data_IF_084152352531
#
_entry.id   IF_084152352531
#
_cell.length_a   1.000
_cell.length_b   1.000
_cell.length_c   1.000
_cell.angle_alpha   90.00
_cell.angle_beta   90.00
_cell.angle_gamma   90.00
#
_symmetry.space_group_name_H-M   'P 1'
#
loop_
_entity.id
_entity.type
_entity.pdbx_description
1 polymer ?
#
# COMPACT_ATOMS: atom_id res chain seq x y z
N UNK A 1 -40.68 -12.92 -0.53
CA UNK A 1 -39.29 -13.25 -1.14
C UNK A 1 -38.76 -14.33 -0.56
N UNK A 2 -38.43 -15.49 -1.87
CA UNK A 2 -37.27 -16.12 -1.71
C UNK A 2 -36.44 -16.18 -1.62
N UNK A 3 -35.31 -15.87 -0.44
CA UNK A 3 -33.64 -15.22 -0.51
C UNK A 3 -33.17 -16.20 -1.65
N UNK A 4 -33.28 -17.28 -1.49
CA UNK A 4 -32.25 -18.50 -2.56
C UNK A 4 -32.43 -17.72 -3.69
N UNK A 5 -33.66 -16.96 -4.84
CA UNK A 5 -33.47 -16.70 -6.12
C UNK A 5 -32.84 -14.93 -5.96
N UNK A 6 -32.32 -14.88 -4.64
CA UNK A 6 -31.77 -13.22 -5.02
C UNK A 6 -30.15 -13.64 -5.90
N UNK A 7 -30.14 -12.82 -6.89
CA UNK A 7 -29.12 -12.70 -7.92
C UNK A 7 -28.20 -11.40 -7.29
N UNK A 8 -27.23 -11.42 -7.16
CA UNK A 8 -26.21 -10.38 -7.29
C UNK A 8 -25.73 -9.89 -8.92
N UNK A 9 -25.70 -8.57 -9.11
CA UNK A 9 -25.34 -8.78 -10.44
C UNK A 9 -24.55 -7.20 -10.62
N UNK A 10 -23.50 -6.72 -11.85
CA UNK A 10 -22.86 -5.67 -11.22
C UNK A 10 -23.71 -4.81 -12.02
N UNK A 11 -23.44 -3.30 -11.98
CA UNK A 11 -24.57 -2.46 -12.31
C UNK A 11 -24.09 -2.40 -13.61
N UNK A 12 -24.77 -1.95 -14.49
CA UNK A 12 -24.38 -1.85 -16.19
C UNK A 12 -24.43 -0.50 -16.16
N UNK A 13 -23.65 0.05 -17.13
CA UNK A 13 -23.38 1.40 -17.58
C UNK A 13 -24.90 2.17 -18.00
N UNK A 14 -25.98 1.53 -18.21
CA UNK A 14 -27.11 2.01 -18.57
C UNK A 14 -27.63 2.60 -17.07
N UNK A 15 -27.49 1.50 -15.98
CA UNK A 15 -28.16 1.48 -14.93
C UNK A 15 -27.22 2.55 -14.21
N UNK A 16 -26.25 2.92 -14.36
CA UNK A 16 -25.85 3.77 -12.90
C UNK A 16 -26.25 5.28 -12.82
N UNK A 17 -26.93 5.63 -13.19
CA UNK A 17 -28.01 6.83 -13.40
C UNK A 17 -28.59 6.46 -12.02
N UNK A 18 -29.65 5.37 -12.15
CA UNK A 18 -30.78 4.65 -11.63
C UNK A 18 -29.86 4.37 -10.02
N UNK A 19 -28.76 3.68 -10.31
CA UNK A 19 -27.73 3.65 -9.28
C UNK A 19 -27.28 4.89 -8.10
N UNK A 20 -26.85 5.64 -8.74
CA UNK A 20 -26.69 6.82 -8.05
C UNK A 20 -27.58 7.91 -7.64
N UNK A 21 -29.17 7.91 -8.33
CA UNK A 21 -30.23 8.52 -7.46
C UNK A 21 -30.89 7.86 -6.60
N UNK A 22 -31.04 6.35 -6.73
CA UNK A 22 -31.19 5.70 -5.58
C UNK A 22 -30.33 5.76 -4.19
N UNK A 23 -28.69 6.12 -4.34
CA UNK A 23 -28.19 5.64 -3.43
C UNK A 23 -28.09 7.24 -2.65
N UNK A 24 -28.03 8.37 -3.28
CA UNK A 24 -28.23 9.77 -3.06
C UNK A 24 -29.66 9.95 -2.30
N UNK A 25 -30.55 9.20 -2.60
CA UNK A 25 -31.89 9.37 -2.01
C UNK A 25 -31.90 8.49 -0.80
N UNK A 26 -31.91 7.43 -0.49
CA UNK A 26 -31.73 6.69 0.72
C UNK A 26 -30.22 6.29 1.32
N UNK A 27 -29.69 6.18 0.70
CA UNK A 27 -28.34 5.99 1.78
C UNK A 27 -27.81 7.19 2.89
N UNK A 28 -27.58 7.14 3.58
CA UNK A 28 -27.36 8.53 5.01
C UNK A 28 -26.07 9.05 4.24
N UNK A 29 -24.83 8.72 3.54
CA UNK A 29 -23.78 9.11 3.29
C UNK A 29 -23.59 9.67 1.88
N UNK A 30 -25.21 9.38 1.62
CA UNK A 30 -25.62 9.47 -0.22
C UNK A 30 -24.51 8.88 -0.99
N UNK A 31 -24.77 9.11 -2.67
CA UNK A 31 -23.87 8.43 -3.35
C UNK A 31 -22.33 8.49 -3.56
N UNK A 32 -21.71 7.90 -4.02
CA UNK A 32 -20.28 7.55 -3.95
C UNK A 32 -19.72 7.35 -5.48
N UNK A 33 -18.97 8.62 -6.09
CA UNK A 33 -18.62 8.41 -7.54
C UNK A 33 -17.40 6.83 -7.53
N UNK A 34 -17.44 6.22 -8.96
CA UNK A 34 -16.25 5.45 -8.67
C UNK A 34 -15.11 6.19 -8.64
N UNK A 35 -14.20 6.10 -7.90
CA UNK A 35 -12.94 6.68 -8.17
C UNK A 35 -12.02 5.50 -7.96
N UNK A 36 -10.53 5.07 -8.68
CA UNK A 36 -9.92 4.13 -8.90
C UNK A 36 -10.27 3.11 -9.06
N UNK A 37 -10.07 1.57 -8.53
CA UNK A 37 -10.81 0.33 -8.65
C UNK A 37 -12.15 0.54 -7.60
N UNK A 38 -13.14 0.17 -8.15
CA UNK A 38 -14.38 0.27 -7.76
C UNK A 38 -15.26 -0.25 -9.18
N UNK A 39 -16.19 -1.29 -8.11
CA UNK A 39 -17.47 -2.07 -8.61
C UNK A 39 -18.82 -1.74 -7.79
N UNK A 40 -19.64 -1.51 -8.49
CA UNK A 40 -21.10 -1.37 -8.03
C UNK A 40 -21.86 -2.42 -8.05
N UNK A 41 -22.45 -2.89 -7.55
CA UNK A 41 -23.42 -4.19 -7.84
C UNK A 41 -25.15 -3.97 -7.22
N UNK A 42 -26.00 -4.41 -7.78
CA UNK A 42 -26.64 -4.13 -7.57
C UNK A 42 -27.54 -6.09 -7.02
N UNK A 43 -28.59 -6.02 -5.78
CA UNK A 43 -29.15 -7.00 -5.83
C UNK A 43 -30.33 -7.36 -6.20
N UNK A 44 -31.07 -8.48 -6.72
CA UNK A 44 -32.18 -8.34 -7.70
C UNK A 44 -32.99 -9.54 -7.04
N UNK A 45 -34.17 -9.58 -7.23
CA UNK A 45 -35.37 -10.32 -7.56
C UNK A 45 -36.33 -10.33 -8.45
N UNK A 46 -36.87 -11.42 -9.13
CA UNK A 46 -37.27 -11.31 -10.46
C UNK A 46 -37.88 -9.72 -10.74
N UNK A 47 -36.53 -9.66 -11.14
CA UNK A 47 -36.00 -8.00 -11.64
C UNK A 47 -36.46 -6.72 -11.37
N UNK A 48 -36.99 -6.97 -9.87
CA UNK A 48 -37.01 -5.88 -8.62
C UNK A 48 -35.56 -5.82 -8.32
N UNK A 49 -35.26 -4.30 -7.78
CA UNK A 49 -34.15 -3.79 -7.19
C UNK A 49 -34.20 -3.60 -5.76
N UNK A 50 -33.21 -4.56 -4.74
CA UNK A 50 -33.47 -4.72 -3.20
C UNK A 50 -32.49 -4.24 -2.80
N UNK A 51 -31.16 -4.22 -3.29
CA UNK A 51 -30.02 -3.59 -2.38
C UNK A 51 -28.96 -2.97 -3.46
N UNK A 52 -28.01 -2.57 -2.94
CA UNK A 52 -27.27 -1.62 -3.78
C UNK A 52 -25.65 -1.94 -2.78
N UNK A 53 -24.80 -2.18 -3.59
CA UNK A 53 -23.32 -2.03 -2.72
C UNK A 53 -22.61 -1.24 -3.76
N UNK A 54 -21.43 -0.90 -3.24
CA UNK A 54 -20.15 -0.32 -3.68
C UNK A 54 -18.99 -0.58 -2.95
N UNK A 55 -18.02 -1.54 -4.05
CA UNK A 55 -16.85 -2.34 -3.30
C UNK A 55 -15.82 -0.84 -4.12
N UNK A 56 -15.28 -0.46 -3.47
CA UNK A 56 -14.13 0.40 -3.77
C UNK A 56 -12.53 0.23 -3.31
N UNK A 57 -11.67 0.41 -3.31
CA UNK A 57 -10.10 0.70 -3.07
C UNK A 57 -10.56 0.94 -1.44
N UNK A 58 -9.29 0.35 -0.15
CA UNK A 58 -9.13 0.16 0.69
C UNK A 58 -9.03 1.93 1.13
N UNK A 59 -9.30 1.90 2.20
CA UNK A 59 -8.91 3.20 3.46
C UNK A 59 -7.25 2.88 3.31
N UNK A 60 -6.46 4.32 3.26
CA UNK A 60 -5.37 4.34 2.99
C UNK A 60 -4.74 3.75 4.59
N UNK A 61 -5.61 4.67 5.49
CA UNK A 61 -4.87 3.98 7.09
C UNK A 61 -5.68 3.68 7.98
N UNK A 62 -5.96 2.86 8.50
CA UNK A 62 -7.03 1.65 9.05
C UNK A 62 -6.38 1.26 10.42
N UNK A 63 -5.40 1.65 11.36
CA UNK A 63 -4.96 1.33 12.77
C UNK A 63 -5.45 -0.42 12.84
N UNK A 64 -6.43 -0.48 12.90
CA UNK A 64 -7.37 -1.46 13.85
C UNK A 64 -7.24 -2.79 13.00
N UNK A 65 -7.62 -2.55 11.09
CA UNK A 65 -7.24 -3.51 10.12
C UNK A 65 -5.81 -3.84 10.37
N UNK A 66 -4.90 -2.46 10.41
CA UNK A 66 -3.23 -3.11 10.31
C UNK A 66 -3.08 -3.98 11.37
N UNK A 67 -3.49 -3.24 12.43
CA UNK A 67 -3.32 -4.36 13.70
C UNK A 67 -3.65 -5.88 13.63
N UNK A 68 -5.07 -5.98 13.22
CA UNK A 68 -4.95 -7.26 13.10
C UNK A 68 -4.69 -8.21 12.08
N UNK A 69 -4.50 -7.47 10.70
CA UNK A 69 -3.42 -8.05 9.93
C UNK A 69 -1.88 -8.84 10.62
N UNK A 70 -1.29 -7.28 11.38
CA UNK A 70 -0.10 -7.93 12.01
C UNK A 70 0.89 -7.72 10.54
N UNK A 71 0.76 -7.13 10.11
CA UNK A 71 2.18 -7.03 8.71
C UNK A 71 2.81 -5.84 9.73
N UNK A 72 4.20 -5.88 8.67
CA UNK A 72 4.65 -4.96 9.11
C UNK A 72 4.78 -3.60 7.84
N UNK A 73 5.05 -2.27 8.38
CA UNK A 73 4.28 -0.75 8.48
C UNK A 73 4.90 -1.08 6.37
N UNK A 74 6.36 -1.53 6.44
CA UNK A 74 7.23 -1.59 5.12
C UNK A 74 6.13 -2.33 4.14
N UNK A 75 5.18 -3.00 4.39
CA UNK A 75 4.58 -3.58 3.27
C UNK A 75 2.63 -2.87 3.40
N UNK A 76 2.89 -2.58 4.54
CA UNK A 76 1.13 -1.83 4.11
C UNK A 76 0.48 -1.31 2.92
N UNK A 77 1.39 -0.28 2.44
CA UNK A 77 0.80 0.20 1.20
C UNK A 77 0.92 -0.08 -0.02
N UNK A 78 1.96 -1.25 0.07
CA UNK A 78 2.25 -1.98 -1.27
C UNK A 78 1.05 -3.20 -1.60
N UNK A 79 0.34 -3.75 -0.04
CA UNK A 79 -0.90 -4.63 -0.40
C UNK A 79 -1.99 -4.00 -0.07
N UNK A 80 -2.60 -3.12 -0.08
CA UNK A 80 -3.29 -2.10 -0.38
C UNK A 80 -4.43 -2.49 -1.14
N UNK A 81 -3.82 -2.65 -2.56
CA UNK A 81 -4.80 -2.87 -3.47
C UNK A 81 -5.39 -4.23 -3.03
N UNK A 82 -4.84 -5.33 -2.16
CA UNK A 82 -5.06 -6.66 -2.40
C UNK A 82 -6.80 -6.40 -1.03
N UNK A 83 -7.01 -4.74 -0.73
CA UNK A 83 -8.30 -5.14 -0.16
C UNK A 83 -9.15 -4.48 -0.65
N UNK A 84 -10.45 -4.47 -0.45
CA UNK A 84 -11.63 -3.80 -1.06
C UNK A 84 -12.55 -3.34 0.22
N UNK A 85 -12.97 -2.18 0.18
CA UNK A 85 -13.69 -1.62 1.03
C UNK A 85 -15.03 -1.62 0.27
N UNK A 86 -15.81 -1.93 1.34
CA UNK A 86 -17.53 -2.03 1.05
C UNK A 86 -18.25 -0.50 1.59
N UNK A 87 -17.57 -0.15 0.53
CA UNK A 87 -17.87 1.71 0.98
C UNK A 87 -19.35 1.83 1.01
N UNK A 88 -20.07 1.47 0.07
CA UNK A 88 -21.68 1.79 0.51
C UNK A 88 -22.32 0.52 0.29
N UNK A 89 -22.94 0.41 1.11
CA UNK A 89 -24.10 -1.40 1.84
C UNK A 89 -25.65 -0.28 2.10
N UNK A 90 -26.66 -0.42 0.81
CA UNK A 90 -27.95 0.18 0.75
C UNK A 90 -28.89 -0.90 0.63
N UNK A 91 -29.67 -1.60 1.76
CA UNK A 91 -31.71 -2.25 1.07
C UNK A 91 -31.74 -0.70 1.20
N UNK A 92 -32.73 -1.19 0.03
CA UNK A 92 -33.69 -0.51 -0.24
C UNK A 92 -35.14 -0.18 1.00
N UNK A 93 -36.04 0.81 1.16
CA UNK A 93 -36.38 1.05 1.96
C UNK A 93 -37.46 -0.01 2.07
N UNK A 94 -38.22 -0.05 0.62
CA UNK A 94 -39.47 -1.16 0.47
C UNK A 94 -38.72 -2.78 0.90
N UNK A 95 -37.82 -3.04 1.01
CA UNK A 95 -36.96 -4.27 0.88
C UNK A 95 -36.35 -4.54 2.15
N UNK A 96 -36.98 -4.46 3.45
CA UNK A 96 -36.54 -5.13 4.71
C UNK A 96 -37.17 -6.64 5.11
N UNK A 97 -36.43 -7.20 4.61
CA UNK A 97 -36.76 -8.74 5.27
C UNK A 97 -35.68 -9.25 5.35
N UNK A 98 -35.86 -9.99 6.96
CA UNK A 98 -34.98 -10.66 7.21
C UNK A 98 -34.10 -11.69 6.40
N UNK A 99 -32.67 -11.16 7.10
CA UNK A 99 -31.57 -12.12 6.39
C UNK A 99 -31.21 -11.91 5.17
N UNK A 100 -32.16 -10.69 4.39
CA UNK A 100 -31.67 -10.29 3.06
C UNK A 100 -30.40 -9.52 2.97
N UNK A 101 -29.95 -9.09 3.78
CA UNK A 101 -28.45 -8.24 4.36
C UNK A 101 -27.04 -9.12 3.90
N UNK A 102 -27.45 -10.43 4.77
CA UNK A 102 -26.30 -11.04 5.15
C UNK A 102 -26.36 -11.84 3.59
N UNK A 103 -27.57 -12.28 3.01
CA UNK A 103 -27.37 -12.94 1.92
C UNK A 103 -26.77 -11.84 1.10
N UNK A 104 -27.08 -10.92 0.79
CA UNK A 104 -26.54 -10.21 -0.26
C UNK A 104 -24.96 -9.94 0.05
N UNK A 105 -24.26 -9.87 1.28
CA UNK A 105 -23.66 -9.99 1.43
C UNK A 105 -22.28 -11.22 0.96
N UNK A 106 -22.95 -12.45 1.26
CA UNK A 106 -22.74 -13.28 0.73
C UNK A 106 -22.69 -13.85 -0.57
N UNK A 107 -23.40 -13.56 -1.14
CA UNK A 107 -23.50 -13.51 -2.71
C UNK A 107 -22.30 -12.17 -2.99
N UNK A 108 -22.13 -11.30 -2.40
CA UNK A 108 -21.08 -10.10 -2.82
C UNK A 108 -19.39 -10.79 -2.84
N UNK A 109 -19.44 -11.78 -1.67
CA UNK A 109 -18.29 -11.99 -1.60
C UNK A 109 -17.91 -12.77 -2.84
N UNK A 110 -18.47 -13.66 -3.24
CA UNK A 110 -18.40 -14.41 -4.38
C UNK A 110 -17.99 -14.00 -5.41
N UNK A 111 -19.29 -13.00 -5.65
CA UNK A 111 -18.80 -12.41 -7.05
C UNK A 111 -17.34 -11.86 -7.05
N UNK A 112 -16.99 -10.80 -6.10
CA UNK A 112 -16.06 -10.29 -6.01
C UNK A 112 -14.58 -11.02 -6.34
N UNK A 113 -14.77 -12.49 -5.96
CA UNK A 113 -13.54 -12.82 -6.06
C UNK A 113 -12.97 -13.69 -7.75
N UNK A 114 -14.38 -13.44 -8.60
CA UNK A 114 -14.20 -13.39 -9.79
C UNK A 114 -14.40 -11.99 -10.72
N UNK A 115 -15.03 -10.90 -10.33
CA UNK A 115 -15.59 -9.69 -11.12
C UNK A 115 -13.77 -8.81 -11.06
N UNK A 116 -13.56 -8.84 -9.37
CA UNK A 116 -12.17 -8.02 -9.78
C UNK A 116 -10.78 -8.52 -10.28
N UNK A 117 -10.38 -9.63 -9.89
CA UNK A 117 -9.49 -9.75 -11.09
C UNK A 117 -9.45 -9.67 -12.48
N UNK A 118 -11.21 -10.22 -12.62
CA UNK A 118 -11.31 -9.83 -14.32
C UNK A 118 -11.48 -8.58 -14.76
N UNK A 119 -11.22 -7.37 -13.79
CA UNK A 119 -11.23 -5.98 -13.95
C UNK A 119 -10.56 -5.22 -14.03
N UNK A 120 -9.82 -5.59 -12.87
CA UNK A 120 -8.67 -5.58 -12.47
C UNK A 120 -7.29 -5.80 -12.43
N UNK A 121 -7.46 -7.23 -12.58
CA UNK A 121 -5.94 -8.03 -12.98
C UNK A 121 -5.50 -8.56 -12.25
N UNK A 122 -5.98 -8.62 -10.77
CA UNK A 122 -5.36 -8.82 -9.38
C UNK A 122 -6.51 -9.31 -8.48
N UNK A 123 -5.97 -10.50 -7.85
CA UNK A 123 -7.60 -10.74 -6.55
C UNK A 123 -7.10 -10.41 -5.20
N UNK A 124 -8.24 -10.01 -4.53
CA UNK A 124 -9.04 -10.00 -3.16
C UNK A 124 -8.21 -10.98 -2.00
N UNK A 125 -8.04 -10.04 -1.07
CA UNK A 125 -7.74 -11.07 -0.14
C UNK A 125 -8.64 -10.63 1.04
N UNK A 126 -9.16 -9.77 1.14
CA UNK A 126 -9.44 -9.16 2.54
C UNK A 126 -10.80 -8.04 2.10
N UNK A 127 -11.85 -7.65 2.43
CA UNK A 127 -12.95 -6.79 2.46
C UNK A 127 -12.73 -6.44 3.81
N UNK A 128 -13.43 -4.70 4.04
CA UNK A 128 -13.14 -4.02 5.08
C UNK A 128 -14.22 -2.91 4.54
N UNK A 129 -15.15 -2.81 5.81
CA UNK A 129 -15.94 -1.55 6.22
C UNK A 129 -15.98 -0.59 7.68
N UNK A 130 -16.91 0.28 7.28
CA UNK A 130 -16.61 1.25 8.51
C UNK A 130 -18.04 1.43 8.79
N UNK A 131 -18.49 0.87 10.13
CA UNK A 131 -19.88 1.34 10.77
C UNK A 131 -19.73 2.57 11.54
N UNK A 132 -20.75 3.53 11.44
CA UNK A 132 -20.72 4.36 12.54
C UNK A 132 -22.00 3.69 13.13
N UNK A 133 -21.64 3.54 14.65
CA UNK A 133 -22.19 2.92 16.03
C UNK A 133 -23.18 4.28 16.43
N UNK A 134 -23.21 5.55 15.95
CA UNK A 134 -24.18 6.41 16.06
C UNK A 134 -25.81 6.26 15.49
N UNK A 135 -25.84 5.55 14.15
CA UNK A 135 -26.56 4.95 13.45
C UNK A 135 -26.75 3.32 13.38
N UNK A 136 -26.00 2.70 13.58
CA UNK A 136 -25.97 0.98 13.39
C UNK A 136 -24.85 0.46 14.20
N UNK A 137 -25.55 -0.85 14.73
CA UNK A 137 -24.94 -1.57 15.42
C UNK A 137 -23.55 -2.96 14.52
N UNK A 138 -23.59 -2.34 13.27
CA UNK A 138 -23.07 -3.21 12.69
C UNK A 138 -23.64 -5.28 12.54
N UNK A 139 -25.01 -5.29 12.96
CA UNK A 139 -25.36 -6.83 13.29
C UNK A 139 -25.18 -7.74 11.91
N UNK A 140 -25.81 -6.95 10.71
CA UNK A 140 -25.45 -7.47 9.32
C UNK A 140 -24.17 -8.02 8.91
N UNK A 141 -23.25 -7.52 9.42
CA UNK A 141 -21.43 -7.86 8.95
C UNK A 141 -21.48 -8.88 10.10
N UNK A 142 -21.76 -8.71 11.38
CA UNK A 142 -21.54 -10.00 12.36
C UNK A 142 -22.72 -11.50 11.89
N UNK A 143 -23.70 -10.94 11.13
CA UNK A 143 -24.24 -12.00 11.17
C UNK A 143 -23.76 -12.65 9.21
N UNK A 144 -22.95 -11.93 8.94
CA UNK A 144 -22.35 -12.27 7.82
C UNK A 144 -20.86 -12.64 8.09
N UNK A 145 -20.44 -13.32 9.38
CA UNK A 145 -19.36 -13.64 9.77
C UNK A 145 -17.84 -12.68 9.54
N UNK A 146 -17.97 -11.28 9.98
CA UNK A 146 -17.27 -10.24 9.78
C UNK A 146 -16.21 -10.21 10.83
N UNK A 147 -15.44 -9.82 10.96
CA UNK A 147 -14.76 -9.74 12.32
C UNK A 147 -14.66 -8.37 12.62
N UNK A 148 -15.12 -7.89 13.92
CA UNK A 148 -15.00 -6.59 14.40
C UNK A 148 -13.36 -6.26 14.62
N UNK A 149 -12.97 -5.40 14.09
CA UNK A 149 -11.33 -5.65 14.96
C UNK A 149 -10.84 -4.11 15.04
N UNK A 150 -11.82 -3.20 15.84
CA UNK A 150 -12.17 -2.06 16.74
C UNK A 150 -12.42 -0.68 15.77
N UNK A 151 -11.94 0.31 16.59
CA UNK A 151 -12.36 1.29 15.78
C UNK A 151 -11.27 2.57 15.01
N UNK A 152 -11.99 3.17 14.40
CA UNK A 152 -11.53 4.27 13.87
C UNK A 152 -11.11 5.44 14.70
N UNK A 153 -10.28 6.04 14.48
CA UNK A 153 -9.86 7.74 15.06
C UNK A 153 -10.83 8.63 14.55
N UNK A 154 -11.66 8.27 13.53
CA UNK A 154 -12.56 9.78 13.30
C UNK A 154 -11.90 10.84 12.76
N UNK A 155 -10.70 10.74 12.13
CA UNK A 155 -9.76 11.24 11.24
C UNK A 155 -10.44 10.98 9.47
N UNK A 156 -10.82 12.23 9.07
CA UNK A 156 -11.06 12.59 7.37
C UNK A 156 -10.23 13.04 6.98
N UNK A 157 -9.97 12.48 5.99
CA UNK A 157 -8.90 13.46 4.80
C UNK A 157 -9.33 14.67 3.83
N UNK A 158 -8.82 15.25 3.39
CA UNK A 158 -8.58 16.80 3.18
C UNK A 158 -7.57 16.77 2.10
N UNK A 159 -7.98 17.72 0.86
CA UNK A 159 -6.90 18.27 -0.16
C UNK A 159 -5.98 18.43 0.24
N UNK A 160 -5.24 18.42 2.04
CA UNK A 160 -3.97 19.47 2.10
C UNK A 160 -3.71 18.01 3.56
N UNK A 161 -4.23 17.23 3.71
CA UNK A 161 -3.72 15.85 4.74
C UNK A 161 -5.10 15.25 5.30
N UNK A 162 -5.54 15.75 6.88
CA UNK A 162 -6.24 15.03 7.30
C UNK A 162 -6.75 16.21 8.06
N UNK A 163 -8.02 16.30 8.35
CA UNK A 163 -8.74 17.16 9.34
C UNK A 163 -8.26 17.22 10.62
N UNK A 164 -8.26 18.51 11.33
CA UNK A 164 -7.70 18.71 12.35
C UNK A 164 -8.63 18.06 13.79
N UNK A 165 -9.66 18.43 13.20
CA UNK A 165 -11.31 17.58 14.09
C UNK A 165 -11.21 16.41 13.76
N UNK A 166 -11.32 15.49 15.26
CA UNK A 166 -11.80 14.07 14.42
C UNK A 166 -13.65 14.10 14.85
N UNK A 167 -14.02 13.27 13.76
CA UNK A 167 -15.28 12.90 13.73
C UNK A 167 -15.44 11.88 14.62
N UNK A 168 -16.48 10.85 14.94
CA UNK A 168 -16.93 10.07 15.49
C UNK A 168 -16.64 8.66 14.82
N UNK A 169 -16.17 7.93 16.41
CA UNK A 169 -15.50 6.93 15.60
C UNK A 169 -16.08 6.06 14.79
N UNK A 170 -15.26 5.11 14.10
CA UNK A 170 -16.25 3.77 12.88
C UNK A 170 -15.76 3.03 13.74
N UNK A 171 -16.66 1.80 14.31
CA UNK A 171 -16.36 0.01 14.05
C UNK A 171 -16.03 -0.18 12.67
N UNK A 172 -15.24 -1.00 12.72
CA UNK A 172 -13.79 -1.55 11.82
C UNK A 172 -14.28 -2.84 11.56
N UNK A 173 -14.49 -3.20 10.54
CA UNK A 173 -15.35 -4.94 10.13
C UNK A 173 -14.45 -5.27 9.01
N UNK A 174 -13.57 -6.34 9.25
CA UNK A 174 -13.13 -7.19 8.03
C UNK A 174 -13.64 -8.85 7.72
N UNK A 175 -13.47 -8.97 6.74
CA UNK A 175 -13.63 -10.49 5.80
C UNK A 175 -12.74 -11.06 5.09
N UNK A 176 -11.78 -11.71 5.54
CA UNK A 176 -10.98 -13.14 4.98
C UNK A 176 -11.82 -13.55 3.98
N UNK A 177 -11.22 -13.40 2.42
CA UNK A 177 -11.94 -14.04 1.46
C UNK A 177 -11.04 -15.50 1.27
N UNK A 178 -10.40 -15.62 1.78
CA UNK A 178 -9.77 -17.03 1.96
C UNK A 178 -9.31 -17.57 3.00
N UNK A 179 -9.46 -18.78 3.73
CA UNK A 179 -8.58 -18.91 5.21
C UNK A 179 -7.40 -17.68 5.78
N UNK A 180 -6.29 -18.32 4.49
CA UNK A 180 -5.11 -17.77 5.27
C UNK A 180 -5.12 -16.50 4.50
N UNK A 181 -5.61 -15.79 4.11
CA UNK A 181 -5.38 -14.17 3.66
C UNK A 181 -5.05 -13.57 5.15
N UNK A 182 -4.85 -13.32 5.90
CA UNK A 182 -4.47 -13.15 6.93
C UNK A 182 -2.86 -13.29 7.02
N UNK A 183 -2.53 -14.49 7.01
CA UNK A 183 -1.20 -14.62 6.59
C UNK A 183 -0.56 -14.79 5.64
N UNK A 184 -1.03 -14.45 4.33
CA UNK A 184 -0.59 -14.03 3.07
C UNK A 184 -0.25 -12.97 3.24
N UNK A 185 -1.11 -11.71 3.89
CA UNK A 185 -0.93 -10.42 4.40
C UNK A 185 -0.13 -9.85 4.79
N UNK A 186 0.55 -10.82 6.00
CA UNK A 186 1.14 -10.36 6.79
C UNK A 186 2.37 -11.46 6.57
N UNK A 187 2.65 -11.96 5.80
CA UNK A 187 4.21 -12.59 5.25
C UNK A 187 4.92 -11.90 4.31
N UNK A 188 6.13 -12.06 4.44
CA UNK A 188 7.48 -11.23 4.10
C UNK A 188 7.64 -10.82 2.90
N UNK A 189 7.11 -12.00 1.76
CA UNK A 189 7.30 -12.19 0.62
C UNK A 189 6.14 -12.44 0.21
N UNK A 190 5.30 -11.89 -0.51
CA UNK A 190 3.99 -12.33 -1.42
C UNK A 190 4.01 -13.13 -2.47
N UNK A 191 3.04 -14.02 -2.43
CA UNK A 191 3.02 -15.43 -3.49
C UNK A 191 2.57 -14.52 -4.76
N UNK A 192 3.72 -14.73 -5.45
CA UNK A 192 3.63 -13.80 -7.15
C UNK A 192 2.55 -13.35 -7.39
N UNK A 193 1.31 -14.31 -7.44
CA UNK A 193 0.05 -14.03 -8.11
C UNK A 193 -0.67 -12.48 -7.18
N UNK A 194 -0.26 -12.72 -6.27
CA UNK A 194 -0.65 -10.98 -5.56
C UNK A 194 0.81 -9.88 -5.99
N UNK A 195 1.34 -10.15 -6.39
CA UNK A 195 2.72 -8.90 -6.52
C UNK A 195 2.07 -8.46 -7.66
N UNK A 196 1.27 -7.39 -7.82
CA UNK A 196 1.18 -6.07 -8.92
C UNK A 196 1.19 -4.67 -8.70
N UNK A 197 1.85 -4.36 -9.16
CA UNK A 197 1.76 -2.50 -9.32
C UNK A 197 3.34 -2.56 -9.09
N UNK A 198 4.36 -1.66 -9.09
CA UNK A 198 5.04 -1.59 -8.88
C UNK A 198 5.69 -1.53 -6.85
N UNK A 199 6.39 -1.89 -6.44
CA UNK A 199 6.38 -2.20 -5.01
C UNK A 199 6.84 -0.84 -3.80
N UNK A 200 5.79 -0.58 -3.78
CA UNK A 200 5.68 0.87 -2.81
C UNK A 200 6.41 0.67 -1.27
N UNK A 201 7.26 0.75 -1.01
CA UNK A 201 7.79 0.71 0.59
C UNK A 201 7.80 2.31 1.26
N UNK A 202 6.95 2.31 2.46
CA UNK A 202 6.78 3.67 2.81
C UNK A 202 7.67 3.60 4.11
N UNK A 203 8.27 4.57 4.36
CA UNK A 203 9.34 4.99 5.42
C UNK A 203 8.07 5.54 6.30
N UNK A 204 8.47 4.91 7.69
CA UNK A 204 7.54 5.59 9.11
C UNK A 204 8.25 6.87 9.06
N UNK A 205 7.83 7.78 10.12
CA UNK A 205 8.31 9.23 10.59
C UNK A 205 9.83 9.17 11.20
N UNK A 206 10.14 7.70 12.17
CA UNK A 206 11.38 7.85 12.65
C UNK A 206 12.08 7.61 11.67
N UNK A 207 12.24 6.51 10.45
CA UNK A 207 12.86 6.65 9.31
C UNK A 207 13.45 7.77 8.80
N UNK A 208 12.47 8.70 8.20
CA UNK A 208 12.71 10.11 7.62
C UNK A 208 13.50 10.41 8.73
N UNK A 209 13.13 10.46 9.84
CA UNK A 209 14.33 11.60 10.78
C UNK A 209 15.40 10.82 11.29
N UNK A 210 15.78 9.78 11.45
CA UNK A 210 17.18 9.22 11.53
C UNK A 210 17.71 9.10 10.66
N UNK A 211 17.61 8.41 9.40
CA UNK A 211 17.94 8.37 8.21
C UNK A 211 18.91 8.88 7.92
N UNK A 212 19.24 10.72 7.88
CA UNK A 212 20.10 11.56 7.66
C UNK A 212 21.28 11.23 8.76
N UNK A 213 21.28 10.97 9.89
CA UNK A 213 22.30 11.01 10.83
C UNK A 213 23.00 9.83 10.27
N UNK A 214 22.55 8.72 9.78
CA UNK A 214 23.65 7.54 9.17
C UNK A 214 24.53 8.22 8.35
N UNK A 215 24.39 9.30 7.31
CA UNK A 215 25.14 9.77 6.65
C UNK A 215 26.02 11.03 7.33
N UNK A 216 26.06 11.57 8.43
CA UNK A 216 26.36 12.48 8.74
C UNK A 216 28.08 12.31 8.73
N UNK A 217 28.94 11.38 9.00
CA UNK A 217 30.29 11.03 9.02
C UNK A 217 30.74 10.75 7.38
N UNK A 218 29.42 11.43 6.33
CA UNK A 218 30.02 11.36 5.11
C UNK A 218 30.59 12.65 4.76
N UNK A 219 31.96 12.67 4.02
CA UNK A 219 32.72 13.90 3.66
C UNK A 219 32.17 14.36 2.93
N UNK A 220 32.23 15.68 2.62
CA UNK A 220 30.68 16.27 1.51
C UNK A 220 31.67 16.79 0.02
N UNK A 221 31.48 16.02 -0.70
CA UNK A 221 32.54 16.28 -1.78
C UNK A 221 32.32 17.69 -2.94
N UNK A 222 31.33 17.80 -2.66
CA UNK A 222 30.13 19.71 -3.33
C UNK A 222 31.91 20.63 -2.92
N UNK A 223 32.16 21.34 -3.91
CA UNK A 223 32.32 22.76 -3.54
C UNK A 223 31.57 23.70 -2.62
N UNK A 224 32.18 24.39 -1.68
CA UNK A 224 31.20 25.68 -0.86
C UNK A 224 29.84 26.04 -1.34
N UNK A 225 30.10 26.43 -2.67
CA UNK A 225 28.89 27.03 -3.23
C UNK A 225 27.91 26.39 -3.67
N UNK A 226 27.84 24.68 -3.75
CA UNK A 226 27.12 23.60 -3.67
C UNK A 226 26.31 23.25 -2.69
N UNK A 227 26.68 23.49 -1.14
CA UNK A 227 26.69 23.18 -0.02
C UNK A 227 25.00 23.91 0.56
N UNK A 228 24.48 24.16 -0.76
CA UNK A 228 22.82 24.76 -0.32
C UNK A 228 21.76 24.01 0.51
N UNK A 229 21.76 22.73 0.61
CA UNK A 229 21.39 21.55 1.18
C UNK A 229 22.44 20.56 2.15
N UNK A 230 22.40 20.29 2.91
CA UNK A 230 23.35 19.21 3.71
C UNK A 230 23.42 18.09 3.06
N UNK A 231 24.95 17.49 3.20
CA UNK A 231 25.30 16.06 1.84
C UNK A 231 24.14 15.01 2.64
N UNK A 232 23.73 14.86 3.87
CA UNK A 232 23.12 13.92 4.63
C UNK A 232 21.83 14.15 3.95
N UNK A 233 21.21 14.86 4.46
CA UNK A 233 19.84 15.40 4.05
C UNK A 233 19.85 14.61 2.24
N UNK A 234 20.80 15.11 1.16
CA UNK A 234 20.37 14.82 -0.03
C UNK A 234 20.82 12.84 -0.22
N UNK A 235 21.78 12.53 0.71
CA UNK A 235 21.73 11.06 0.99
C UNK A 235 20.87 10.28 1.44
N UNK A 236 20.04 10.78 2.34
CA UNK A 236 18.85 10.10 3.06
C UNK A 236 17.21 10.51 1.97
N UNK A 237 17.50 11.42 1.63
CA UNK A 237 15.81 11.54 0.34
C UNK A 237 16.53 10.46 -0.87
N UNK A 238 17.56 10.35 -1.13
CA UNK A 238 18.19 9.33 -2.47
C UNK A 238 17.84 8.59 -2.08
N UNK A 239 18.61 7.54 -0.96
CA UNK A 239 18.36 6.55 0.29
C UNK A 239 16.41 6.48 0.23
N UNK A 240 16.27 6.76 0.82
CA UNK A 240 14.27 7.01 1.03
C UNK A 240 13.76 6.51 -0.39
N UNK A 241 13.84 7.49 -1.16
CA UNK A 241 12.99 7.56 -2.75
C UNK A 241 13.73 6.12 -3.12
N UNK A 242 14.71 5.49 -3.52
CA UNK A 242 15.05 4.17 -3.65
C UNK A 242 14.20 3.23 -3.33
N UNK A 243 14.55 3.11 -1.96
CA UNK A 243 13.68 2.36 -1.14
C UNK A 243 12.37 2.54 -1.35
N UNK A 244 12.05 3.40 -1.59
CA UNK A 244 10.11 3.89 -1.96
C UNK A 244 9.65 3.74 -3.62
N UNK A 245 10.95 2.53 -4.21
CA UNK A 245 10.98 2.16 -5.87
C UNK A 245 11.65 2.96 -6.85
N UNK A 246 11.99 4.13 -6.37
CA UNK A 246 12.29 4.97 -6.96
C UNK A 246 13.40 5.03 -8.24
N UNK A 247 13.57 5.08 -9.70
CA UNK A 247 14.71 4.51 -9.94
C UNK A 247 15.37 5.66 -10.99
N UNK A 248 16.71 6.41 -10.58
CA UNK A 248 17.44 7.47 -10.98
C UNK A 248 17.18 8.68 -10.24
N UNK A 249 17.75 9.39 -10.41
CA UNK A 249 17.90 10.70 -9.68
C UNK A 249 16.63 12.33 -10.62
N UNK A 250 16.08 11.48 -11.59
CA UNK A 250 14.52 12.62 -12.13
C UNK A 250 13.57 11.59 -11.17
N UNK A 251 13.25 10.77 -11.10
CA UNK A 251 12.49 10.33 -10.31
C UNK A 251 12.33 10.43 -8.81
N UNK A 252 13.81 10.51 -8.34
CA UNK A 252 13.85 10.64 -6.94
C UNK A 252 13.78 12.27 -6.79
N UNK A 253 13.94 12.57 -7.62
CA UNK A 253 13.77 14.91 -7.84
C UNK A 253 12.25 14.81 -7.47
N UNK A 254 11.73 14.46 -8.54
CA UNK A 254 10.04 14.29 -8.66
C UNK A 254 9.47 13.90 -6.95
N UNK A 255 9.74 12.70 -6.44
CA UNK A 255 9.35 12.31 -5.16
C UNK A 255 9.46 12.97 -4.22
N UNK A 256 10.26 13.60 -3.93
CA UNK A 256 11.25 14.50 -3.06
C UNK A 256 10.17 15.77 -3.34
N UNK A 257 9.82 16.12 -4.34
CA UNK A 257 8.65 17.65 -4.47
C UNK A 257 7.84 16.93 -3.74
N UNK A 258 7.22 15.76 -4.16
CA UNK A 258 5.43 15.34 -3.98
C UNK A 258 5.69 15.45 -2.40
N UNK A 259 6.85 15.09 -1.30
CA UNK A 259 6.83 14.85 -0.03
C UNK A 259 6.06 15.97 0.65
N UNK A 260 5.29 16.15 1.85
CA UNK A 260 4.59 17.06 2.77
C UNK A 260 5.78 18.09 3.23
N UNK A 261 5.70 19.23 3.54
CA UNK A 261 5.99 19.85 4.87
C UNK A 261 6.59 19.32 5.43
N UNK A 262 6.03 18.57 6.65
CA UNK A 262 6.46 17.20 7.45
C UNK A 262 7.42 16.96 7.02
N UNK A 263 7.42 16.23 5.93
CA UNK A 263 8.07 14.77 5.62
C UNK A 263 9.49 15.35 5.22
N UNK A 264 9.11 16.82 4.34
CA UNK A 264 10.53 17.44 4.00
C UNK A 264 11.48 17.63 5.68
N UNK A 265 10.92 18.03 6.48
CA UNK A 265 11.10 18.89 8.11
C UNK A 265 11.93 17.57 8.54
N UNK A 266 11.33 16.32 8.47
CA UNK A 266 12.03 15.29 9.31
C UNK A 266 13.19 15.08 8.44
N UNK A 267 13.39 14.97 7.01
CA UNK A 267 14.55 14.93 6.13
C UNK A 267 15.65 15.76 6.45
N UNK A 268 15.38 17.02 7.48
CA UNK A 268 15.73 18.18 7.44
C UNK A 268 16.82 18.51 6.89
N UNK A 269 15.12 19.06 5.82
CA UNK A 269 15.61 19.89 4.37
C UNK A 269 16.14 21.24 4.92
N UNK A 270 16.12 22.19 4.03
CA UNK A 270 16.67 23.30 4.02
C UNK A 270 15.20 24.09 4.10
N UNK A 271 15.51 25.14 5.69
CA UNK A 271 14.16 25.96 5.74
C UNK A 271 14.83 27.33 5.07
N UNK A 272 13.19 27.97 4.04
CA UNK A 272 13.53 29.47 3.25
C UNK A 272 12.17 29.64 3.21
N UNK A 273 11.88 30.64 3.11
CA UNK A 273 10.84 31.23 2.35
C UNK A 273 9.39 30.94 3.35
N UNK A 274 9.52 30.63 4.55
CA UNK A 274 8.66 29.92 5.59
C UNK A 274 7.89 28.62 4.92
N UNK A 275 9.01 27.76 4.37
CA UNK A 275 9.08 26.16 3.95
C UNK A 275 10.60 25.65 3.43
N UNK A 276 10.20 24.51 3.72
CA UNK A 276 10.95 23.29 3.66
C UNK A 276 10.87 22.72 2.33
N UNK A 277 12.62 23.53 1.58
CA UNK A 277 13.01 23.21 -0.07
C UNK A 277 13.89 22.12 0.01
N UNK A 278 13.41 21.12 -0.81
CA UNK A 278 13.94 19.85 -1.11
C UNK A 278 14.96 20.41 -2.13
N UNK A 279 16.70 19.48 -2.34
CA UNK A 279 17.53 19.58 -3.14
C UNK A 279 16.71 19.44 -4.46
N UNK A 280 17.43 19.98 -5.75
CA UNK A 280 17.11 20.31 -7.20
C UNK A 280 17.68 18.51 -7.19
N UNK A 281 16.93 18.26 -8.83
CA UNK A 281 17.67 17.42 -9.68
C UNK A 281 19.08 17.47 -9.83
N UNK A 282 19.66 18.42 -9.64
CA UNK A 282 20.95 18.26 -10.46
C UNK A 282 21.91 18.17 -9.21
N UNK A 283 21.31 18.94 -8.03
CA UNK A 283 22.47 18.46 -6.47
C UNK A 283 21.68 16.90 -6.24
N UNK A 284 20.80 16.52 -6.44
CA UNK A 284 20.40 14.88 -6.47
C UNK A 284 22.02 14.21 -7.17
N UNK A 285 21.40 14.72 -8.52
CA UNK A 285 23.02 13.96 -9.52
C UNK A 285 24.07 14.18 -9.25
N UNK A 286 24.75 15.27 -8.65
CA UNK A 286 25.36 15.54 -8.30
C UNK A 286 26.23 15.26 -7.06
N UNK A 287 25.72 15.02 -6.23
CA UNK A 287 25.86 14.34 -4.75
C UNK A 287 25.98 12.89 -5.46
N UNK A 288 25.44 11.95 -5.80
CA UNK A 288 25.51 10.88 -6.39
C UNK A 288 26.15 10.44 -6.94
N UNK A 289 27.23 11.09 -8.08
CA UNK A 289 28.26 10.99 -9.31
C UNK A 289 29.13 10.86 -7.89
N UNK A 290 29.34 11.79 -7.31
CA UNK A 290 30.93 12.07 -6.68
C UNK A 290 30.75 11.54 -5.08
N UNK A 291 29.73 11.62 -4.20
CA UNK A 291 29.78 10.51 -2.91
C UNK A 291 30.95 9.64 -3.02
N UNK A 292 31.27 9.35 -1.89
CA UNK A 292 32.64 8.03 -1.85
C UNK A 292 31.96 6.93 -1.76
N UNK A 293 31.62 5.76 -2.83
CA UNK A 293 30.38 4.73 -2.36
C UNK A 293 31.32 3.91 -1.61
N UNK A 294 31.95 3.32 -0.63
CA UNK A 294 32.18 2.74 0.50
C UNK A 294 31.88 3.16 1.26
N UNK A 295 32.00 4.45 1.96
CA UNK A 295 31.23 5.25 3.05
C UNK A 295 30.04 5.29 2.92
N UNK A 296 29.69 5.39 2.02
CA UNK A 296 28.07 5.50 1.60
C UNK A 296 26.98 4.35 2.12
N UNK A 297 27.97 2.86 1.23
CA UNK A 297 27.71 1.82 1.10
C UNK A 297 27.50 1.36 2.98
N UNK A 298 28.93 1.74 3.14
CA UNK A 298 28.66 1.44 5.35
C UNK A 298 27.68 2.33 5.85
N UNK A 299 27.37 3.08 5.40
CA UNK A 299 26.33 4.39 6.13
C UNK A 299 25.37 3.41 6.07
N UNK A 300 24.70 2.70 4.72
CA UNK A 300 23.83 2.24 4.48
C UNK A 300 23.46 0.83 5.55
N UNK A 301 24.44 0.21 5.27
CA UNK A 301 24.74 -1.27 6.09
C UNK A 301 24.26 -0.48 7.54
N UNK A 302 25.15 0.27 8.31
CA UNK A 302 24.39 0.71 9.68
C UNK A 302 22.88 1.12 10.18
N UNK A 303 22.14 1.80 9.00
CA UNK A 303 20.90 1.74 8.80
C UNK A 303 20.17 0.66 9.11
N UNK A 304 20.04 -0.13 7.90
CA UNK A 304 19.82 -1.32 7.69
C UNK A 304 20.02 -2.05 8.90
N UNK A 305 20.98 -2.72 9.73
CA UNK A 305 21.33 -2.94 10.61
C UNK A 305 20.36 -2.82 12.22
N UNK A 306 19.85 -1.51 12.08
CA UNK A 306 18.91 -1.23 13.00
C UNK A 306 17.33 -1.14 12.79
N UNK A 307 17.15 -0.88 11.30
CA UNK A 307 15.72 -1.16 10.47
C UNK A 307 15.27 -2.34 9.94
N UNK A 308 16.20 -2.82 9.97
CA UNK A 308 15.64 -4.28 8.77
C UNK A 308 15.53 -5.53 9.80
N UNK A 309 14.26 -6.41 9.58
CA UNK A 309 13.88 -7.24 10.81
C UNK A 309 14.28 -8.70 10.06
N UNK A 310 15.10 -9.47 11.19
CA UNK A 310 15.99 -10.68 10.74
C UNK A 310 14.84 -11.81 9.57
N UNK A 311 14.70 -11.47 8.55
CA UNK A 311 14.50 -12.78 7.67
C UNK A 311 14.89 -12.72 6.35
N UNK A 312 15.92 -11.68 5.74
CA UNK A 312 15.56 -11.89 4.66
C UNK A 312 17.25 -11.86 3.79
N UNK A 313 17.50 -12.94 3.35
CA UNK A 313 19.39 -13.25 2.13
C UNK A 313 18.48 -12.39 1.14
N UNK A 314 19.93 -11.23 0.88
CA UNK A 314 20.15 -10.53 -0.25
C UNK A 314 20.57 -11.15 -1.42
N UNK A 315 20.13 -11.52 -2.76
CA UNK A 315 20.95 -12.02 -3.49
C UNK A 315 20.66 -11.50 -4.50
N UNK A 316 22.08 -11.26 -5.57
CA UNK A 316 22.54 -10.66 -6.63
C UNK A 316 22.88 -11.62 -7.75
N UNK A 317 22.61 -11.78 -8.63
CA UNK A 317 23.13 -12.59 -9.61
C UNK A 317 24.07 -11.72 -10.95
N UNK A 318 24.85 -11.62 -11.45
CA UNK A 318 25.04 -10.91 -12.89
C UNK A 318 26.20 -12.18 -13.95
N UNK A 319 25.45 -11.92 -15.10
CA UNK A 319 26.03 -12.34 -15.70
C UNK A 319 27.42 -12.14 -16.77
N UNK A 320 28.88 -12.31 -16.49
CA UNK A 320 29.52 -12.01 -16.95
C UNK A 320 29.79 -12.20 -18.50
N UNK A 321 29.79 -10.84 -19.29
CA UNK A 321 30.10 -10.52 -20.52
C UNK A 321 31.28 -11.05 -20.89
N UNK A 322 31.37 -11.96 -22.07
CA UNK A 322 32.51 -12.45 -23.18
C UNK A 322 33.20 -13.49 -21.55
N UNK A 323 32.75 -13.93 -20.45
CA UNK A 323 33.80 -14.48 -19.90
C UNK A 323 32.94 -16.19 -19.79
N UNK A 324 33.51 -16.56 -20.98
CA UNK A 324 33.25 -18.19 -21.37
C UNK A 324 33.97 -19.29 -20.88
N UNK A 325 33.56 -20.18 -20.03
CA UNK A 325 34.82 -21.64 -20.09
C UNK A 325 34.90 -22.93 -20.76
N UNK A 326 35.90 -23.48 -20.89
CA UNK A 326 35.91 -24.58 -21.58
C UNK A 326 34.72 -24.98 -21.97
N UNK A 327 33.86 -25.23 -21.23
CA UNK A 327 32.54 -25.89 -22.05
C UNK A 327 31.89 -24.83 -22.48
N UNK A 328 31.82 -23.93 -23.08
CA UNK A 328 30.95 -22.90 -24.08
C UNK A 328 30.27 -22.08 -23.36
N UNK A 329 30.36 -22.00 -21.83
CA UNK A 329 29.33 -21.59 -20.77
C UNK A 329 29.48 -20.20 -20.50
N UNK A 330 28.51 -19.08 -20.20
CA UNK A 330 28.92 -18.17 -19.72
C UNK A 330 28.80 -18.29 -18.14
N UNK A 331 29.64 -17.29 -17.53
CA UNK A 331 29.90 -17.36 -16.08
C UNK A 331 29.12 -16.54 -15.80
N UNK A 332 28.11 -16.97 -14.23
CA UNK A 332 27.38 -16.05 -13.39
C UNK A 332 28.39 -16.49 -11.78
N UNK A 333 28.03 -15.32 -11.49
CA UNK A 333 28.59 -14.98 -10.05
C UNK A 333 27.10 -14.39 -9.61
N UNK A 334 27.47 -14.91 -8.28
CA UNK A 334 26.37 -15.22 -7.29
C UNK A 334 26.77 -14.33 -6.28
N UNK A 335 26.53 -13.51 -5.48
CA UNK A 335 26.19 -12.93 -4.53
C UNK A 335 25.88 -12.94 -3.49
N UNK A 336 25.34 -13.64 -2.26
CA UNK A 336 24.18 -13.60 -1.21
C UNK A 336 25.02 -12.61 -0.20
N UNK A 337 24.10 -12.01 -0.04
CA UNK A 337 24.45 -11.13 1.85
C UNK A 337 23.70 -11.93 2.56
N UNK A 338 23.60 -12.12 3.72
CA UNK A 338 23.35 -12.80 5.24
C UNK A 338 23.10 -11.14 5.64
N UNK A 339 22.02 -10.60 5.87
CA UNK A 339 21.76 -9.64 6.49
C UNK A 339 22.21 -9.42 7.71
N UNK A 340 22.02 -10.49 8.52
CA UNK A 340 22.11 -10.42 10.13
C UNK A 340 24.20 -10.99 10.26
N UNK A 341 24.42 -11.61 9.46
CA UNK A 341 25.99 -12.15 9.49
C UNK A 341 26.34 -11.13 8.56
N UNK A 342 26.24 -10.29 7.83
CA UNK A 342 27.12 -8.99 7.01
C UNK A 342 27.86 -10.39 5.60
N UNK A 343 27.75 -11.23 6.24
CA UNK A 343 28.90 -12.12 5.11
C UNK A 343 28.38 -11.82 3.93
N UNK A 344 28.89 -11.70 2.82
CA UNK A 344 29.21 -12.03 1.60
C UNK A 344 29.44 -13.35 1.23
N UNK A 345 29.09 -14.37 0.79
CA UNK A 345 29.14 -15.38 0.12
C UNK A 345 29.00 -15.12 -1.55
N UNK A 346 30.41 -14.95 -2.02
CA UNK A 346 30.12 -14.80 -3.23
C UNK A 346 30.89 -16.17 -3.70
N UNK A 347 30.10 -16.66 -4.76
CA UNK A 347 30.36 -17.63 -5.77
C UNK A 347 31.03 -17.21 -7.32
N UNK A 348 31.81 -17.53 -7.53
CA UNK A 348 32.56 -17.41 -9.27
C UNK A 348 31.80 -18.05 -9.56
N UNK A 349 31.63 -19.11 -9.51
CA UNK A 349 30.66 -20.39 -10.05
C UNK A 349 29.47 -20.46 -10.15
N UNK A 350 28.01 -20.02 -9.97
CA UNK A 350 27.61 -21.49 -10.08
C UNK A 350 27.31 -22.56 -11.27
N UNK A 351 27.40 -23.74 -9.99
CA UNK A 351 26.95 -25.39 -10.79
C UNK A 351 25.55 -24.75 -11.51
N UNK A 352 25.22 -25.54 -12.65
CA UNK A 352 24.05 -25.79 -13.32
C UNK A 352 22.89 -26.27 -12.47
N UNK A 353 21.37 -25.29 -12.18
CA UNK A 353 20.71 -26.35 -11.70
C UNK A 353 20.21 -27.24 -12.14
N UNK A 354 20.06 -28.66 -11.95
CA UNK A 354 19.44 -29.31 -12.47
C UNK A 354 17.86 -29.55 -13.75
#
# INVERSE_FOLDING_TARGET
>A
MNLREVVLQPVAASEEARFRSLMAAHHYLGALPKIGDTLWYVATWQGQWLALLSFSAAAWKCAARDAWIGWDFRHQYDRLHLIANNSRFLILPEHHVANLASRVLALSERRLATDWPARFGYPLLLLETFVDPQRFHGTIYRAANWHEVGETRGYRRTRTGYSAATGPAKRVFVRPLHARARACLSHPVLDPRYRHGAPHIMLSADQMLSLPEFFAGIPDPRRGQGRRHPLPTVLAIAAAATLCGMRGYKAISLWAQDLSQQARARFRCRWRNRRYEVPSRTVIREVLVRVDPDALNSALQRWNLQHAEDEDLAVDGKTMRNAIDADGRQTHILGVVGHRSQTCYTQKKSAPCP
#
